data_IF_587756110262
#
_entry.id   IF_587756110262
#
_cell.length_a   1.000
_cell.length_b   1.000
_cell.length_c   1.000
_cell.angle_alpha   90.00
_cell.angle_beta   90.00
_cell.angle_gamma   90.00
#
_symmetry.space_group_name_H-M   'P 1'
#
loop_
_entity.id
_entity.type
_entity.pdbx_description
1 polymer ?
#
# COMPACT_ATOMS: atom_id res chain seq x y z
N UNK A 1 -35.32 11.36 -33.81
CA UNK A 1 -33.79 10.73 -33.95
C UNK A 1 -32.94 11.40 -32.70
N UNK A 2 -32.74 10.56 -31.78
CA UNK A 2 -32.31 11.38 -30.51
C UNK A 2 -30.71 10.87 -30.37
N UNK A 3 -29.75 11.97 -29.87
CA UNK A 3 -28.25 11.75 -30.32
C UNK A 3 -27.62 10.14 -29.37
N UNK A 4 -27.16 9.77 -29.92
CA UNK A 4 -26.35 8.48 -29.03
C UNK A 4 -25.26 9.03 -28.05
N UNK A 5 -25.62 9.33 -26.98
CA UNK A 5 -24.76 9.44 -25.77
C UNK A 5 -23.19 8.77 -25.78
N UNK A 6 -22.30 8.51 -26.78
CA UNK A 6 -21.49 7.40 -26.38
C UNK A 6 -20.82 8.23 -24.59
N UNK A 7 -21.00 7.50 -24.03
CA UNK A 7 -20.02 6.73 -22.50
C UNK A 7 -18.97 6.54 -23.17
N UNK A 8 -18.07 7.49 -23.17
CA UNK A 8 -16.46 7.01 -22.78
C UNK A 8 -16.38 5.79 -21.31
N UNK A 9 -16.26 5.13 -21.26
CA UNK A 9 -15.68 4.55 -20.01
C UNK A 9 -14.02 4.83 -20.31
N UNK A 10 -14.06 5.66 -18.78
CA UNK A 10 -12.34 6.59 -18.69
C UNK A 10 -12.14 5.23 -17.61
N UNK A 11 -11.19 4.10 -18.59
CA UNK A 11 -10.33 3.36 -17.87
C UNK A 11 -9.20 4.04 -17.27
N UNK A 12 -9.50 4.27 -16.10
CA UNK A 12 -8.18 4.62 -15.42
C UNK A 12 -6.32 3.75 -15.87
N UNK A 13 -6.38 4.70 -16.35
CA UNK A 13 -4.70 4.66 -16.59
C UNK A 13 -3.54 4.24 -15.55
N UNK A 14 -3.08 3.03 -15.27
CA UNK A 14 -2.03 2.50 -14.24
C UNK A 14 -1.13 3.74 -14.86
N UNK A 15 -0.87 4.43 -13.23
CA UNK A 15 0.05 5.61 -12.86
C UNK A 15 1.76 5.20 -13.20
N UNK A 16 2.23 6.37 -14.09
CA UNK A 16 3.42 6.17 -14.83
C UNK A 16 4.63 6.48 -14.46
N UNK A 17 6.00 6.14 -14.76
CA UNK A 17 7.05 6.06 -14.26
C UNK A 17 7.12 7.88 -14.58
N UNK A 18 7.62 8.49 -13.62
CA UNK A 18 7.81 10.44 -13.72
C UNK A 18 6.61 10.83 -13.16
N UNK A 19 5.68 10.48 -13.29
CA UNK A 19 4.44 11.26 -12.59
C UNK A 19 4.63 11.40 -10.94
N UNK A 20 3.89 12.76 -10.63
CA UNK A 20 4.00 12.86 -9.26
C UNK A 20 2.53 12.25 -8.75
N UNK A 21 3.41 11.43 -7.59
CA UNK A 21 2.06 10.89 -6.90
C UNK A 21 0.91 11.43 -6.46
N UNK A 22 -0.31 10.88 -6.29
CA UNK A 22 -1.35 11.15 -5.84
C UNK A 22 -1.28 12.41 -4.49
N UNK A 23 -1.92 13.52 -4.41
CA UNK A 23 -2.09 13.58 -2.36
C UNK A 23 -3.21 13.46 -2.58
N UNK A 24 -2.63 12.71 -1.22
CA UNK A 24 -4.44 12.34 -0.66
C UNK A 24 -3.81 12.31 0.77
N UNK A 25 -4.69 12.19 1.69
CA UNK A 25 -5.17 11.60 3.36
C UNK A 25 -4.81 10.14 3.71
N UNK A 26 -4.16 9.78 4.26
CA UNK A 26 -4.04 8.11 4.79
C UNK A 26 -3.98 8.60 6.36
N UNK A 27 -5.31 7.44 6.66
CA UNK A 27 -4.83 7.23 8.10
C UNK A 27 -3.99 5.72 8.69
N UNK A 28 -3.25 6.12 10.48
CA UNK A 28 -2.57 4.93 10.79
C UNK A 28 -2.83 5.24 12.31
N UNK A 29 -2.32 3.85 12.86
CA UNK A 29 -2.57 4.11 14.45
C UNK A 29 -0.71 4.13 14.61
N UNK A 30 0.48 4.84 14.90
CA UNK A 30 1.33 4.95 15.13
C UNK A 30 1.83 3.75 16.18
N UNK A 31 3.22 2.70 15.56
CA UNK A 31 3.45 1.84 16.27
C UNK A 31 3.80 2.65 18.14
N UNK A 32 3.76 2.16 18.80
CA UNK A 32 4.31 2.09 20.25
C UNK A 32 4.72 0.86 20.78
N UNK A 33 5.24 0.41 21.92
CA UNK A 33 6.06 -0.57 22.38
C UNK A 33 4.92 -1.09 23.36
N UNK A 34 3.85 -0.54 23.77
CA UNK A 34 2.64 -0.89 24.45
C UNK A 34 1.84 -1.19 23.46
N UNK A 35 1.44 -1.55 22.41
CA UNK A 35 0.52 -2.03 21.20
C UNK A 35 1.36 -3.20 21.01
N UNK A 36 2.52 -3.63 21.06
CA UNK A 36 2.97 -5.23 21.29
C UNK A 36 2.28 -6.15 22.44
N UNK A 37 1.86 -5.61 23.56
CA UNK A 37 1.16 -6.50 23.94
C UNK A 37 -0.45 -7.29 23.99
N UNK A 38 -0.61 -6.77 23.03
CA UNK A 38 -2.22 -6.25 22.13
C UNK A 38 -3.61 -6.36 23.12
N UNK A 39 -3.02 -5.48 24.23
CA UNK A 39 -4.42 -5.64 25.19
C UNK A 39 -4.67 -3.89 25.08
N UNK A 40 -3.95 -3.07 24.49
CA UNK A 40 -4.18 -1.73 24.25
C UNK A 40 -4.24 -1.46 23.07
N UNK A 41 -5.06 -0.16 22.48
CA UNK A 41 -5.27 0.44 21.33
C UNK A 41 -5.25 1.42 21.29
N UNK A 42 -4.07 1.90 20.08
CA UNK A 42 -3.43 2.91 20.07
C UNK A 42 -4.41 4.11 19.04
N UNK A 43 -4.15 5.17 18.96
CA UNK A 43 -5.29 6.77 18.57
C UNK A 43 -5.11 6.66 17.33
N UNK A 44 -5.74 6.98 16.10
CA UNK A 44 -6.01 6.67 14.63
C UNK A 44 -5.49 7.95 14.62
N UNK A 45 -4.04 8.37 14.09
CA UNK A 45 -3.90 9.87 13.24
C UNK A 45 -4.11 9.79 11.32
N UNK A 46 -3.67 10.94 10.85
CA UNK A 46 -3.54 10.55 9.59
C UNK A 46 -2.45 11.92 8.77
N UNK A 47 -1.71 11.47 7.78
CA UNK A 47 -1.07 12.52 7.13
C UNK A 47 -1.52 12.91 6.11
N UNK A 48 -0.81 13.67 5.16
CA UNK A 48 -0.93 13.94 3.68
C UNK A 48 0.32 13.51 2.87
N UNK A 49 0.11 12.63 1.91
CA UNK A 49 1.12 11.81 1.15
C UNK A 49 2.37 13.11 0.82
N UNK A 50 1.84 13.96 -0.06
CA UNK A 50 2.83 15.22 -0.14
C UNK A 50 3.38 16.14 0.90
N UNK A 51 2.95 15.92 1.52
CA UNK A 51 3.81 16.20 2.82
C UNK A 51 4.65 15.18 3.73
N UNK A 52 4.20 13.97 3.49
CA UNK A 52 5.03 13.16 4.64
C UNK A 52 6.34 12.45 3.85
N UNK A 53 5.80 12.36 2.14
CA UNK A 53 6.71 11.84 1.88
C UNK A 53 7.51 13.01 0.73
N UNK A 54 7.63 14.35 1.03
CA UNK A 54 8.41 14.84 -0.03
C UNK A 54 10.06 15.25 0.41
N UNK A 55 10.69 15.21 -0.80
CA UNK A 55 12.61 14.89 -0.41
C UNK A 55 12.74 14.24 0.52
N UNK A 56 11.67 12.63 0.17
CA UNK A 56 11.94 11.25 0.80
C UNK A 56 11.80 9.80 -0.59
N UNK A 57 12.87 9.21 -0.31
CA UNK A 57 12.43 7.75 -1.22
C UNK A 57 11.95 6.84 -0.53
N UNK A 58 10.86 6.58 -0.79
CA UNK A 58 9.71 5.88 -0.17
C UNK A 58 8.99 4.41 -0.99
N UNK A 59 9.04 3.26 -0.55
CA UNK A 59 8.71 2.17 -1.09
C UNK A 59 6.72 2.12 -0.47
N UNK A 60 6.01 1.58 -1.17
CA UNK A 60 4.93 1.29 -1.04
C UNK A 60 4.28 -0.26 -1.55
N UNK A 61 3.93 -0.98 -1.05
CA UNK A 61 3.61 -2.58 -0.63
C UNK A 61 2.04 -2.44 -0.37
N UNK A 62 1.23 -2.63 -1.62
CA UNK A 62 -0.17 -2.37 -1.20
C UNK A 62 -0.69 -3.58 -1.64
N UNK A 63 -2.00 -4.22 -0.72
CA UNK A 63 -2.13 -5.44 -0.54
C UNK A 63 -3.74 -5.73 -0.64
N UNK A 64 -4.36 -6.35 -0.99
CA UNK A 64 -5.89 -6.63 -0.72
C UNK A 64 -6.70 -6.44 0.10
N UNK A 65 -5.42 -7.21 1.26
CA UNK A 65 -6.13 -7.07 2.30
C UNK A 65 -5.33 -7.71 3.85
N UNK A 66 -5.35 -7.17 5.19
CA UNK A 66 -4.78 -7.75 6.28
C UNK A 66 -5.21 -9.01 6.11
N UNK A 67 -4.68 -10.04 6.67
CA UNK A 67 -5.16 -11.37 7.38
C UNK A 67 -5.49 -12.27 6.32
N UNK A 68 -5.55 -12.06 4.74
CA UNK A 68 -5.88 -12.39 3.67
C UNK A 68 -4.06 -13.68 3.37
N UNK A 69 -4.49 -14.40 2.73
CA UNK A 69 -3.57 -16.00 2.54
C UNK A 69 -2.15 -15.41 2.44
N UNK A 70 -2.09 -14.99 0.56
CA UNK A 70 -1.38 -14.58 -0.06
C UNK A 70 -0.35 -13.65 1.28
N UNK A 71 -1.16 -12.64 1.38
CA UNK A 71 -0.56 -11.50 2.15
C UNK A 71 -0.23 -11.72 3.34
N UNK A 72 -0.62 -12.21 3.90
CA UNK A 72 -0.67 -13.10 5.24
C UNK A 72 0.82 -13.81 5.75
N UNK A 73 1.21 -14.47 4.76
CA UNK A 73 1.60 -16.12 4.77
C UNK A 73 2.88 -15.70 3.92
N UNK A 74 3.01 -14.67 2.87
CA UNK A 74 4.16 -14.93 1.73
C UNK A 74 4.72 -13.47 1.41
N UNK A 75 3.44 -12.43 1.65
CA UNK A 75 4.36 -10.90 1.08
C UNK A 75 4.64 -10.52 1.88
N UNK A 76 3.98 -9.84 3.56
CA UNK A 76 4.37 -9.25 4.47
C UNK A 76 5.46 -9.75 5.56
N UNK A 77 5.13 -11.26 5.64
CA UNK A 77 6.41 -11.19 6.45
C UNK A 77 8.10 -11.22 6.41
N UNK A 78 8.03 -11.78 5.14
CA UNK A 78 9.29 -11.40 4.30
C UNK A 78 9.68 -9.78 3.91
N UNK A 79 9.09 -8.98 3.50
CA UNK A 79 9.26 -7.32 3.57
C UNK A 79 9.75 -7.11 4.65
N UNK A 80 8.83 -7.41 6.29
CA UNK A 80 9.40 -7.01 7.09
C UNK A 80 10.81 -7.64 7.73
N UNK A 81 11.15 -8.38 7.36
CA UNK A 81 12.16 -9.59 7.84
C UNK A 81 13.73 -8.57 7.25
N UNK A 82 13.17 -8.64 5.56
CA UNK A 82 14.08 -7.66 4.98
C UNK A 82 13.84 -6.49 4.60
N UNK A 83 13.27 -5.79 5.70
CA UNK A 83 13.12 -3.90 5.21
C UNK A 83 14.60 -3.49 5.67
N UNK A 84 15.68 -3.94 6.39
CA UNK A 84 16.70 -3.21 6.38
C UNK A 84 17.90 -3.58 4.98
N UNK A 85 17.10 -4.34 4.30
CA UNK A 85 18.15 -4.47 3.03
C UNK A 85 17.34 -3.04 1.62
N UNK A 86 16.46 -2.47 2.15
CA UNK A 86 16.13 -1.66 1.40
C UNK A 86 16.75 -0.49 1.83
N UNK A 87 16.55 -0.22 3.39
CA UNK A 87 17.54 0.83 4.31
C UNK A 87 18.54 0.92 3.60
N UNK A 88 19.30 0.07 3.98
CA UNK A 88 20.66 0.22 3.35
C UNK A 88 20.98 0.61 1.55
N UNK A 89 19.76 0.31 0.75
CA UNK A 89 19.49 1.02 -0.33
C UNK A 89 19.27 2.61 -0.77
N UNK A 90 19.28 3.22 0.39
CA UNK A 90 18.64 4.66 0.73
C UNK A 90 16.98 4.65 0.41
N UNK A 91 16.59 3.56 1.28
CA UNK A 91 15.22 3.92 1.15
C UNK A 91 14.78 4.54 2.79
N UNK A 92 13.84 5.56 2.33
CA UNK A 92 14.01 6.60 3.77
C UNK A 92 12.97 5.22 4.78
N UNK A 93 11.64 5.16 4.06
CA UNK A 93 10.34 4.32 5.04
C UNK A 93 9.72 3.44 3.51
N UNK A 94 9.24 2.64 4.82
CA UNK A 94 8.35 1.60 3.81
C UNK A 94 6.86 1.49 4.63
N UNK A 95 6.14 1.86 3.68
CA UNK A 95 4.63 1.84 3.70
C UNK A 95 3.54 0.54 3.68
N UNK A 96 3.60 -0.19 4.29
CA UNK A 96 1.87 -1.15 3.50
C UNK A 96 0.70 -0.68 3.79
N UNK A 97 0.01 -0.86 2.68
CA UNK A 97 -1.34 -0.03 2.71
C UNK A 97 -2.69 -1.03 2.35
N UNK A 98 -3.63 -0.46 2.76
CA UNK A 98 -4.58 -1.26 2.42
C UNK A 98 -5.84 -0.44 2.41
N UNK A 99 -7.41 -1.03 2.36
CA UNK A 99 -8.13 -0.30 2.17
C UNK A 99 -8.99 -0.73 3.79
N UNK A 100 -8.07 -1.35 4.64
CA UNK A 100 -8.43 -2.11 6.04
C UNK A 100 -8.77 -0.61 7.06
N UNK A 101 -9.17 -0.44 7.82
CA UNK A 101 -9.19 0.67 8.62
C UNK A 101 -7.92 0.67 9.88
N UNK A 102 -7.88 1.41 10.25
CA UNK A 102 -6.39 1.81 11.18
C UNK A 102 -6.43 0.81 12.11
N UNK A 103 -7.33 0.37 12.48
CA UNK A 103 -7.17 -0.83 13.81
C UNK A 103 -6.40 -1.82 13.25
N UNK A 104 -7.43 -2.84 12.54
CA UNK A 104 -6.69 -3.68 11.71
C UNK A 104 -5.47 -3.61 11.36
N UNK A 105 -5.22 -2.09 10.57
CA UNK A 105 -3.45 -2.10 10.25
C UNK A 105 -2.74 -2.35 10.84
N UNK A 106 -2.89 -1.46 12.04
CA UNK A 106 -2.28 -1.08 13.56
C UNK A 106 -2.10 -2.98 14.34
N UNK A 107 -2.76 -3.67 14.38
CA UNK A 107 -2.94 -4.57 15.04
C UNK A 107 -2.19 -5.74 13.73
N UNK A 108 -2.39 -5.53 12.53
CA UNK A 108 -1.38 -6.71 11.81
C UNK A 108 -0.35 -6.03 11.45
N UNK A 109 0.34 -4.76 11.98
CA UNK A 109 1.38 -4.68 12.23
C UNK A 109 2.20 -4.89 13.73
N UNK A 110 1.68 -5.14 14.95
CA UNK A 110 2.81 -5.58 15.50
C UNK A 110 2.32 -7.17 15.30
N UNK A 111 1.08 -8.16 14.86
CA UNK A 111 1.81 -9.57 14.72
C UNK A 111 2.42 -10.01 13.54
N UNK A 112 3.28 -8.87 12.71
CA UNK A 112 3.93 -9.12 11.75
C UNK A 112 5.56 -8.15 12.77
N UNK A 113 5.49 -8.21 13.59
CA UNK A 113 6.45 -7.73 14.48
C UNK A 113 7.17 -6.55 13.60
N UNK A 114 6.39 -5.41 13.01
CA UNK A 114 6.74 -4.44 12.18
C UNK A 114 7.58 -3.56 13.02
N UNK A 115 6.79 -3.03 14.31
CA UNK A 115 7.35 -1.88 15.10
C UNK A 115 7.27 -1.20 14.28
N UNK A 116 8.08 -0.34 14.23
CA UNK A 116 8.76 1.14 13.23
C UNK A 116 9.14 1.48 12.18
N UNK A 117 9.92 -0.05 11.96
CA UNK A 117 10.60 -0.26 10.75
C UNK A 117 9.64 -0.35 9.42
N UNK A 118 8.25 -0.77 9.73
CA UNK A 118 7.18 -0.90 8.03
C UNK A 118 6.01 -0.37 9.03
N UNK A 119 5.80 0.73 8.04
CA UNK A 119 4.44 1.50 8.73
C UNK A 119 3.54 1.20 8.42
N UNK A 120 2.26 0.36 8.56
CA UNK A 120 0.86 0.17 8.24
C UNK A 120 0.07 1.20 8.38
N UNK A 121 -0.20 1.73 7.23
CA UNK A 121 -1.57 2.70 7.13
C UNK A 121 -2.24 2.60 6.27
N UNK A 122 -3.62 2.81 5.95
CA UNK A 122 -4.94 2.39 5.58
C UNK A 122 -5.36 3.64 4.64
N UNK A 123 -5.75 3.09 3.03
CA UNK A 123 -6.52 3.62 2.32
C UNK A 123 -7.83 3.72 2.37
N UNK A 124 -8.92 3.60 3.44
CA UNK A 124 -9.76 3.35 3.66
C UNK A 124 -11.26 3.52 2.40
N UNK A 125 -11.18 4.77 1.84
CA UNK A 125 -11.88 5.55 1.02
C UNK A 125 -11.16 4.99 -0.85
N UNK A 126 -10.26 4.28 -0.78
CA UNK A 126 -9.36 3.70 -2.01
C UNK A 126 -8.76 5.29 -2.42
N UNK A 127 -8.75 6.40 -2.12
CA UNK A 127 -8.48 7.62 -2.35
C UNK A 127 -7.43 8.08 -3.49
N UNK A 128 -6.46 7.08 -2.59
CA UNK A 128 -4.90 7.04 -3.28
C UNK A 128 -4.92 6.10 -4.27
N UNK A 129 -5.20 4.76 -4.34
CA UNK A 129 -5.45 3.69 -5.10
C UNK A 129 -5.69 3.82 -6.83
N UNK A 130 -7.45 4.59 -6.04
CA UNK A 130 -7.92 4.59 -7.65
C UNK A 130 -7.48 5.85 -8.45
N UNK A 131 -6.48 6.88 -7.38
CA UNK A 131 -5.68 7.51 -8.65
C UNK A 131 -4.77 7.11 -9.43
N UNK A 132 -4.22 5.98 -8.60
CA UNK A 132 -3.07 4.95 -9.09
C UNK A 132 -3.92 4.60 -10.61
N UNK A 133 -4.97 4.16 -10.33
CA UNK A 133 -5.68 2.89 -11.66
C UNK A 133 -4.97 1.61 -10.38
N UNK A 134 -5.21 1.53 -9.28
CA UNK A 134 -4.69 0.25 -9.01
C UNK A 134 -5.48 -0.07 -7.86
N UNK A 135 -7.30 -0.58 -7.86
CA UNK A 135 -8.09 -1.18 -7.25
C UNK A 135 -8.63 -2.45 -7.44
N UNK A 136 -9.04 -3.18 -7.28
CA UNK A 136 -9.65 -4.33 -7.26
C UNK A 136 -10.97 -4.64 -6.81
N UNK A 137 -12.29 -5.12 -7.90
CA UNK A 137 -13.07 -5.40 -6.85
C UNK A 137 -13.14 -6.86 -6.36
N UNK A 138 -13.16 -7.55 -5.15
CA UNK A 138 -13.55 -8.67 -4.92
C UNK A 138 -15.26 -8.84 -4.04
N UNK A 139 -15.54 -7.88 -4.65
CA UNK A 139 -17.26 -8.35 -4.01
C UNK A 139 -17.85 -9.16 -3.90
N UNK A 140 -17.44 -10.47 -5.06
CA UNK A 140 -17.67 -12.31 -5.02
C UNK A 140 -17.19 -12.86 -3.79
N UNK A 141 -15.98 -11.78 -3.17
CA UNK A 141 -15.39 -12.67 -1.89
C UNK A 141 -15.94 -12.37 -0.91
N UNK A 142 -17.13 -11.15 -0.72
CA UNK A 142 -17.74 -10.82 0.19
C UNK A 142 -16.88 -9.38 1.00
N UNK A 143 -15.45 -8.82 -0.13
CA UNK A 143 -14.39 -7.97 0.49
C UNK A 143 -14.66 -6.69 0.00
N UNK A 144 -15.89 -6.44 -0.76
CA UNK A 144 -16.27 -5.32 -1.77
C UNK A 144 -15.23 -5.06 -2.75
N UNK A 145 -14.63 -3.52 -3.19
CA UNK A 145 -13.75 -2.57 -3.10
C UNK A 145 -12.16 -2.65 -2.58
N UNK A 146 -10.91 -3.02 -3.20
CA UNK A 146 -9.99 -3.24 -2.39
C UNK A 146 -8.94 -2.50 -3.30
N UNK A 147 -8.12 -1.84 -2.57
CA UNK A 147 -6.48 -1.94 -3.27
C UNK A 147 -5.91 -2.96 -3.95
N UNK A 148 -5.68 -3.09 -5.06
CA UNK A 148 -4.94 -4.28 -5.66
C UNK A 148 -3.32 -3.99 -4.94
N UNK A 149 -3.08 -5.35 -5.55
CA UNK A 149 -1.17 -6.03 -5.28
C UNK A 149 -0.55 -4.78 -5.93
N UNK A 150 0.37 -3.86 -5.34
CA UNK A 150 1.52 -3.55 -6.15
C UNK A 150 2.03 -3.43 -5.18
N UNK A 151 3.86 -2.89 -5.99
CA UNK A 151 4.57 -2.17 -5.19
C UNK A 151 4.85 -1.01 -5.72
N UNK A 152 4.82 0.48 -5.26
CA UNK A 152 5.17 1.80 -5.64
C UNK A 152 6.80 2.30 -4.90
N UNK A 153 7.36 2.23 -5.79
CA UNK A 153 8.88 3.26 -5.39
C UNK A 153 8.28 4.65 -6.19
N UNK A 154 8.88 5.55 -4.58
CA UNK A 154 8.73 6.64 -5.14
C UNK A 154 10.43 7.50 -4.88
N UNK A 155 10.67 8.55 -5.04
CA UNK A 155 11.83 9.63 -4.94
C UNK A 155 11.07 10.95 -4.71
N UNK A 156 11.30 11.70 -3.98
CA UNK A 156 10.65 13.27 -3.70
C UNK A 156 9.36 13.49 -4.60
N UNK A 157 8.13 12.58 -4.49
CA UNK A 157 6.97 12.54 -5.11
C UNK A 157 6.83 12.55 -6.46
N UNK A 158 7.98 11.93 -6.79
CA UNK A 158 8.10 10.90 -8.53
C UNK A 158 8.19 9.62 -8.28
N UNK A 159 7.15 8.83 -9.06
CA UNK A 159 7.14 7.54 -9.24
C UNK A 159 8.21 7.14 -10.08
N UNK A 160 9.08 6.64 -9.30
CA UNK A 160 10.49 5.55 -9.65
C UNK A 160 10.25 4.64 -10.46
N UNK A 161 9.14 3.52 -9.76
CA UNK A 161 9.00 2.57 -10.49
C UNK A 161 7.38 2.14 -10.10
N UNK A 162 6.61 1.39 -10.55
CA UNK A 162 5.52 1.11 -10.42
C UNK A 162 4.87 -0.11 -11.20
N UNK A 163 4.85 -1.11 -10.31
CA UNK A 163 4.49 -2.73 -10.86
C UNK A 163 3.56 -3.21 -9.49
N UNK A 164 2.52 -3.78 -10.56
CA UNK A 164 0.96 -4.65 -10.24
C UNK A 164 1.23 -5.86 -10.36
N UNK A 165 0.34 -6.43 -9.56
CA UNK A 165 0.23 -8.40 -9.63
C UNK A 165 -1.33 -8.27 -10.51
N UNK A 166 -1.70 -7.70 -11.52
CA UNK A 166 -3.11 -7.52 -11.96
C UNK A 166 -3.72 -8.63 -11.92
N UNK A 167 -5.09 -8.73 -11.78
CA UNK A 167 -6.08 -9.67 -11.75
C UNK A 167 -5.96 -10.77 -10.98
N UNK A 168 -4.79 -11.54 -10.27
CA UNK A 168 -4.86 -12.63 -9.82
C UNK A 168 -4.28 -12.01 -8.33
N UNK A 169 -5.13 -12.17 -7.60
CA UNK A 169 -5.13 -11.89 -5.93
C UNK A 169 -4.05 -13.17 -5.36
N UNK A 170 -3.85 -14.37 -6.41
CA UNK A 170 -3.27 -15.59 -5.79
C UNK A 170 -1.92 -15.67 -6.19
N UNK A 171 -1.36 -14.60 -7.06
CA UNK A 171 -0.01 -14.62 -7.29
C UNK A 171 0.68 -13.40 -6.46
N UNK A 172 2.28 -13.72 -6.62
CA UNK A 172 2.74 -12.19 -5.64
C UNK A 172 4.26 -12.54 -6.75
N UNK A 173 4.35 -11.75 -7.28
CA UNK A 173 5.57 -11.60 -8.70
C UNK A 173 6.11 -10.17 -8.53
N UNK A 174 5.26 -9.02 -9.12
CA UNK A 174 5.99 -8.26 -9.08
C UNK A 174 5.77 -7.20 -7.88
N UNK A 175 4.86 -7.69 -7.06
CA UNK A 175 4.68 -6.55 -5.31
C UNK A 175 5.69 -7.16 -4.35
N UNK A 176 6.45 -8.50 -4.79
CA UNK A 176 7.43 -8.92 -3.69
C UNK A 176 8.84 -8.27 -3.62
N UNK A 177 9.23 -8.34 -2.01
CA UNK A 177 10.70 -7.94 -1.78
C UNK A 177 11.74 -8.04 -2.53
N UNK A 178 12.31 -9.11 -3.11
CA UNK A 178 13.08 -9.64 -4.51
C UNK A 178 12.80 -8.87 -5.44
N UNK A 179 11.63 -8.40 -5.92
CA UNK A 179 11.19 -7.93 -7.11
C UNK A 179 11.81 -6.24 -6.66
N UNK A 180 11.42 -5.73 -5.15
CA UNK A 180 11.23 -4.02 -4.63
C UNK A 180 13.12 -4.11 -5.00
N UNK A 181 13.77 -4.84 -4.55
CA UNK A 181 14.97 -4.97 -4.06
C UNK A 181 15.67 -4.54 -5.47
N UNK A 182 15.57 -5.40 -6.64
CA UNK A 182 16.35 -4.78 -7.95
C UNK A 182 15.82 -3.75 -9.04
N UNK A 183 14.43 -2.93 -7.85
CA UNK A 183 14.63 -1.49 -8.66
C UNK A 183 14.46 -0.57 -7.81
N UNK A 184 14.70 -0.63 -6.32
CA UNK A 184 15.38 0.47 -5.65
C UNK A 184 16.87 0.92 -5.97
#
# INVERSE_FOLDING_TARGET
>A
MLPVVSFRCLTVQAIEKGATIPNTKMGLIPWAPELDSGEVCGVPTSFETHKEWKGKKIVVVSIPGAYTPICHQQHIPPLVQRVGELKAKGVDAVYVIASNDPYVMSAWGVFNKAEDKVIFVTDTDLAFSKQLGATIDLSFKHMGERTARYALIIDDLKVVDFASDEGDTGKLQNASIDTILTKV
#
